data_IF_086316661001
#
_entry.id   IF_086316661001
#
_cell.length_a   1.000
_cell.length_b   1.000
_cell.length_c   1.000
_cell.angle_alpha   90.00
_cell.angle_beta   90.00
_cell.angle_gamma   90.00
#
_symmetry.space_group_name_H-M   'P 1'
#
loop_
_entity.id
_entity.type
_entity.pdbx_description
1 polymer ?
#
# COMPACT_ATOMS: atom_id res chain seq x y z
N UNK A 1 14.67 6.58 -12.47
CA UNK A 1 13.99 7.10 -12.05
C UNK A 1 14.33 7.25 -10.49
N UNK A 2 14.64 7.99 -9.46
CA UNK A 2 15.21 7.39 -7.74
C UNK A 2 13.90 7.45 -7.17
N UNK A 3 13.71 6.46 -5.96
CA UNK A 3 12.72 6.17 -5.10
C UNK A 3 11.95 7.09 -4.48
N UNK A 4 12.64 8.03 -3.95
CA UNK A 4 11.90 9.24 -3.83
C UNK A 4 11.22 10.03 -4.93
N UNK A 5 11.25 9.95 -6.10
CA UNK A 5 10.64 10.76 -7.28
C UNK A 5 9.23 9.98 -7.32
N UNK A 6 9.70 8.30 -7.39
CA UNK A 6 8.56 7.67 -7.20
C UNK A 6 7.34 7.61 -6.10
N UNK A 7 8.13 7.73 -4.68
CA UNK A 7 7.46 8.14 -3.71
C UNK A 7 6.68 9.46 -3.81
N UNK A 8 7.10 10.83 -4.53
CA UNK A 8 6.70 11.85 -4.85
C UNK A 8 5.21 12.01 -5.62
N UNK A 9 5.33 10.86 -6.61
CA UNK A 9 3.91 10.84 -7.29
C UNK A 9 2.85 10.08 -6.46
N UNK A 10 3.82 9.05 -5.64
CA UNK A 10 2.42 8.66 -4.44
C UNK A 10 2.13 9.33 -3.92
N UNK A 11 3.13 10.26 -3.36
CA UNK A 11 1.79 11.18 -2.38
C UNK A 11 1.19 12.08 -3.51
N UNK A 12 1.47 12.90 -4.73
CA UNK A 12 0.23 13.44 -5.44
C UNK A 12 -1.03 12.09 -5.18
N UNK A 13 -0.88 11.13 -5.80
CA UNK A 13 -2.07 9.90 -6.05
C UNK A 13 -2.57 10.15 -4.58
N UNK A 14 -2.36 10.22 -3.27
CA UNK A 14 -2.88 10.03 -2.06
C UNK A 14 -3.98 10.68 -2.23
N UNK A 15 -3.61 12.07 -2.52
CA UNK A 15 -4.92 13.28 -2.46
C UNK A 15 -5.67 13.17 -3.30
N UNK A 16 -6.31 11.96 -4.10
CA UNK A 16 -7.40 11.36 -4.96
C UNK A 16 -8.38 10.47 -4.73
N UNK A 17 -7.37 10.25 -3.20
CA UNK A 17 -8.56 9.40 -2.07
C UNK A 17 -9.58 10.24 -2.04
N UNK A 18 -11.08 9.64 -1.46
CA UNK A 18 -12.14 9.95 -0.63
C UNK A 18 -13.09 9.29 0.39
N UNK A 19 -11.91 8.11 0.92
CA UNK A 19 -11.93 7.50 1.79
C UNK A 19 -12.53 8.11 3.00
N UNK A 20 -13.21 7.69 4.29
CA UNK A 20 -13.68 8.41 5.05
C UNK A 20 -13.58 7.23 6.29
N UNK A 21 -13.44 7.38 7.32
CA UNK A 21 -13.52 6.46 8.52
C UNK A 21 -15.34 6.76 8.80
N UNK A 22 -15.37 5.90 9.98
CA UNK A 22 -16.92 6.19 10.25
C UNK A 22 -17.00 7.29 11.39
N UNK A 23 -16.20 7.69 11.79
CA UNK A 23 -16.06 8.70 12.57
C UNK A 23 -16.05 10.44 11.41
N UNK A 24 -15.93 9.80 10.22
CA UNK A 24 -15.93 11.23 9.21
C UNK A 24 -14.64 11.84 9.01
N UNK A 25 -13.39 11.44 9.41
CA UNK A 25 -12.69 11.64 9.21
C UNK A 25 -11.63 11.07 7.96
N UNK A 26 -11.35 12.32 7.31
CA UNK A 26 -10.62 11.73 5.46
C UNK A 26 -9.72 11.00 6.31
N UNK A 27 -9.16 10.04 5.08
CA UNK A 27 -7.35 9.18 5.30
C UNK A 27 -7.17 9.10 3.99
N UNK A 28 -6.32 9.72 3.49
CA UNK A 28 -6.07 9.51 2.31
C UNK A 28 -4.48 8.91 2.42
N UNK A 29 -4.61 7.72 1.17
CA UNK A 29 -3.70 6.72 1.42
C UNK A 29 -3.10 6.77 -0.22
N UNK A 30 -2.13 6.79 -0.89
CA UNK A 30 -1.90 6.27 -2.17
C UNK A 30 -0.33 4.90 -2.33
N UNK A 31 -0.80 4.20 -2.87
CA UNK A 31 0.19 3.10 -3.33
C UNK A 31 0.66 2.63 -4.90
N UNK A 32 1.72 2.53 -4.95
CA UNK A 32 1.93 2.21 -6.35
C UNK A 32 3.37 1.22 -6.12
N UNK A 33 3.13 0.08 -7.66
CA UNK A 33 4.26 -0.77 -7.44
C UNK A 33 5.19 -0.82 -8.59
N UNK A 34 6.04 -0.56 -8.48
CA UNK A 34 6.92 -0.60 -9.58
C UNK A 34 7.99 -2.28 -9.42
N UNK A 35 8.43 -2.25 -10.94
CA UNK A 35 9.68 -3.53 -11.07
C UNK A 35 10.89 -2.62 -11.65
N UNK A 36 11.33 -2.19 -10.81
CA UNK A 36 12.27 -1.14 -11.26
C UNK A 36 12.11 -0.12 -11.41
N UNK A 37 12.23 0.68 -12.66
CA UNK A 37 11.96 1.73 -13.57
C UNK A 37 10.33 1.52 -14.01
N UNK A 38 9.89 0.27 -14.05
CA UNK A 38 8.68 0.35 -15.08
C UNK A 38 7.67 0.12 -14.11
N UNK A 39 6.09 1.04 -14.06
CA UNK A 39 5.14 1.46 -13.70
C UNK A 39 4.56 0.15 -13.73
N UNK A 40 3.86 -0.24 -12.74
CA UNK A 40 3.16 -1.58 -13.08
C UNK A 40 1.68 -1.49 -12.37
N UNK A 41 1.18 -0.72 -11.08
CA UNK A 41 0.17 -0.69 -10.77
C UNK A 41 -0.22 0.83 -9.98
N UNK A 42 -0.95 1.55 -9.60
CA UNK A 42 -0.92 2.38 -8.29
C UNK A 42 -2.81 2.31 -8.24
N UNK A 43 -2.88 2.71 -6.68
CA UNK A 43 -4.45 2.11 -6.36
C UNK A 43 -4.24 3.68 -5.11
N UNK A 44 -5.58 3.80 -4.69
CA UNK A 44 -5.81 4.88 -3.27
C UNK A 44 -6.47 3.72 -2.59
N UNK A 45 -6.57 4.45 -1.06
CA UNK A 45 -7.47 3.74 -0.27
C UNK A 45 -9.53 4.23 -0.93
N UNK A 46 -10.20 2.95 -0.52
CA UNK A 46 -11.63 3.26 -0.65
C UNK A 46 -12.39 2.07 0.18
N UNK A 47 -13.63 2.86 0.54
CA UNK A 47 -14.62 2.58 1.11
C UNK A 47 -15.24 1.25 1.12
N UNK A 48 -14.78 0.83 -0.34
CA UNK A 48 -15.68 -0.16 -1.17
C UNK A 48 -14.65 -1.66 -0.25
N UNK A 49 -15.36 -2.82 -0.66
CA UNK A 49 -14.93 -3.92 -0.08
C UNK A 49 -14.68 -4.57 -1.31
N UNK A 50 -13.52 -5.66 -0.82
CA UNK A 50 -12.93 -6.76 -1.97
C UNK A 50 -12.99 -8.38 -1.20
N UNK A 51 -13.49 -9.25 -2.03
CA UNK A 51 -13.57 -10.43 -1.10
C UNK A 51 -12.21 -11.28 -0.90
N UNK A 52 -11.18 -10.47 -1.94
CA UNK A 52 -9.93 -10.67 -1.36
C UNK A 52 -8.80 -10.27 -0.32
N UNK A 53 -9.93 -9.34 0.57
CA UNK A 53 -9.27 -8.52 1.79
C UNK A 53 -9.30 -9.64 2.27
N UNK A 54 -10.92 -9.60 2.56
CA UNK A 54 -11.43 -10.24 3.80
C UNK A 54 -10.37 -11.61 4.22
N UNK A 55 -9.66 -12.38 3.48
CA UNK A 55 -8.78 -13.57 4.12
C UNK A 55 -7.74 -12.87 4.77
N UNK A 56 -7.26 -11.74 5.04
CA UNK A 56 -6.52 -10.91 5.63
C UNK A 56 -7.38 -10.44 6.77
N UNK A 57 -8.34 -10.25 7.02
CA UNK A 57 -8.81 -9.51 8.40
C UNK A 57 -8.83 -10.47 9.32
N UNK A 58 -8.86 -11.77 9.59
CA UNK A 58 -8.75 -12.31 10.43
C UNK A 58 -6.66 -12.22 11.55
N UNK A 59 -6.29 -11.23 10.60
CA UNK A 59 -5.44 -10.51 11.25
C UNK A 59 -4.94 -9.58 12.05
N UNK A 60 -6.56 -8.88 11.98
CA UNK A 60 -7.00 -7.51 12.41
C UNK A 60 -7.67 -7.93 13.17
N UNK A 61 -8.09 -8.50 14.39
CA UNK A 61 -9.17 -8.82 15.34
C UNK A 61 -10.10 -8.05 15.61
N UNK A 62 -9.50 -6.53 15.42
CA UNK A 62 -10.80 -5.58 15.70
C UNK A 62 -11.56 -5.08 14.98
N UNK A 63 -10.46 -5.03 13.88
CA UNK A 63 -11.18 -4.28 12.28
C UNK A 63 -12.18 -5.11 11.73
N UNK A 64 -13.27 -4.81 11.86
CA UNK A 64 -14.59 -5.53 11.30
C UNK A 64 -15.42 -5.51 10.30
N UNK A 65 -14.23 -4.00 9.45
CA UNK A 65 -15.08 -3.65 8.05
C UNK A 65 -14.14 -4.40 6.82
N UNK A 66 -14.03 -4.70 6.05
CA UNK A 66 -12.84 -5.28 4.63
C UNK A 66 -12.85 -3.89 4.41
N UNK A 67 -12.77 -2.73 4.84
CA UNK A 67 -12.44 -1.70 3.42
C UNK A 67 -10.81 -2.00 2.72
N UNK A 68 -11.54 -1.52 1.32
CA UNK A 68 -10.06 -1.74 0.39
C UNK A 68 -9.16 -0.64 0.56
N UNK A 69 -7.49 -1.25 1.30
CA UNK A 69 -6.42 -0.59 1.51
C UNK A 69 -5.89 -0.43 0.31
N UNK A 70 -5.02 0.83 0.14
CA UNK A 70 -4.55 1.25 -1.39
C UNK A 70 -3.31 0.29 -1.49
N UNK A 71 -2.80 -0.44 -0.86
CA UNK A 71 -2.00 -1.70 -0.73
C UNK A 71 -2.37 -3.12 -1.00
N UNK A 72 -3.56 -3.21 -0.90
CA UNK A 72 -4.46 -3.92 -1.33
C UNK A 72 -4.89 -4.28 -2.78
N UNK A 73 -5.33 -2.82 -2.82
CA UNK A 73 -5.83 -2.37 -4.39
C UNK A 73 -4.72 -2.45 -5.59
N UNK A 74 -3.51 -1.99 -5.15
CA UNK A 74 -2.54 -2.16 -5.96
C UNK A 74 -1.70 -3.28 -6.34
N UNK A 75 -1.69 -4.30 -5.13
CA UNK A 75 -1.50 -5.49 -5.61
C UNK A 75 -2.51 -6.30 -6.06
N UNK A 76 -3.70 -6.05 -6.34
CA UNK A 76 -4.97 -6.97 -7.00
C UNK A 76 -4.45 -6.09 -8.56
N UNK A 77 -4.68 -5.16 -8.64
CA UNK A 77 -4.39 -4.57 -10.11
C UNK A 77 -2.68 -5.38 -10.36
N UNK A 78 -2.01 -5.42 -9.89
CA UNK A 78 -0.61 -5.54 -10.62
C UNK A 78 -0.50 -7.34 -10.58
N UNK A 79 -1.46 -7.94 -9.85
CA UNK A 79 -1.58 -9.40 -9.93
C UNK A 79 -2.42 -9.52 -11.93
N UNK A 80 -3.04 -8.57 -12.15
CA UNK A 80 -3.78 -8.94 -13.43
C UNK A 80 -2.45 -8.60 -14.46
N UNK A 81 -1.69 -7.85 -14.31
CA UNK A 81 -0.45 -7.34 -15.34
C UNK A 81 0.50 -8.02 -15.51
N UNK A 82 0.84 -8.89 -14.66
CA UNK A 82 2.84 -9.70 -14.29
C UNK A 82 1.74 -11.07 -13.10
N UNK A 83 2.69 -11.66 -13.99
CA UNK A 83 2.57 -13.09 -12.91
C UNK A 83 3.42 -13.05 -11.34
N UNK A 84 2.78 -13.80 -10.23
CA UNK A 84 3.14 -13.39 -9.00
C UNK A 84 4.09 -14.17 -9.04
N UNK A 85 5.27 -14.46 -9.47
CA UNK A 85 6.45 -15.09 -9.71
C UNK A 85 7.36 -13.56 -10.17
N UNK A 86 6.78 -12.67 -10.36
CA UNK A 86 7.98 -11.15 -10.88
C UNK A 86 7.39 -10.85 -9.44
N UNK A 87 6.60 -10.22 -8.77
CA UNK A 87 6.58 -10.25 -7.19
C UNK A 87 7.68 -9.62 -6.58
N UNK A 88 8.83 -11.08 -6.66
CA UNK A 88 10.01 -10.54 -6.29
C UNK A 88 10.79 -9.26 -6.61
N UNK A 89 10.46 -9.14 -8.05
CA UNK A 89 11.23 -7.85 -8.72
C UNK A 89 10.82 -6.69 -8.27
N UNK A 90 9.52 -6.61 -7.40
CA UNK A 90 8.59 -5.02 -7.46
C UNK A 90 8.75 -4.69 -6.24
N UNK A 91 8.94 -3.25 -5.86
CA UNK A 91 8.71 -2.69 -4.49
C UNK A 91 7.58 -1.58 -4.79
N UNK A 92 7.20 -1.88 -3.44
CA UNK A 92 5.68 -1.47 -3.07
C UNK A 92 5.80 0.03 -2.57
N UNK A 93 5.58 1.55 -2.67
CA UNK A 93 5.42 2.30 -2.44
C UNK A 93 4.32 2.45 -1.68
N UNK A 94 4.12 3.12 -0.50
CA UNK A 94 3.04 3.75 0.07
C UNK A 94 2.96 5.11 0.67
N UNK A 95 1.84 6.17 0.55
CA UNK A 95 2.15 7.46 1.15
C UNK A 95 1.01 7.78 1.71
N UNK A 96 1.19 8.51 3.03
CA UNK A 96 -0.19 8.61 3.94
C UNK A 96 -0.20 10.61 3.64
N UNK A 97 -1.10 10.96 3.23
CA UNK A 97 -1.45 12.73 3.09
C UNK A 97 -2.21 13.33 4.59
N UNK A 98 -1.65 13.93 4.89
CA UNK A 98 -2.18 14.63 5.91
C UNK A 98 -3.55 15.72 5.22
N UNK A 99 -3.95 16.76 5.89
CA UNK A 99 -5.09 17.44 5.99
C UNK A 99 -4.35 18.93 5.24
N UNK A 100 -3.63 18.74 6.32
CA UNK A 100 -3.35 19.84 6.17
C UNK A 100 -1.64 20.23 5.03
N UNK A 101 -0.03 19.96 5.64
CA UNK A 101 0.53 19.94 4.58
C UNK A 101 1.63 18.73 5.69
N UNK A 102 2.36 18.05 4.29
CA UNK A 102 2.77 17.03 5.10
C UNK A 102 2.40 15.37 4.76
N UNK A 103 3.62 14.53 4.91
CA UNK A 103 2.82 13.22 5.05
C UNK A 103 3.13 12.62 6.61
N UNK A 104 2.14 11.47 6.83
CA UNK A 104 1.86 10.66 7.87
C UNK A 104 2.76 9.75 7.67
N UNK A 105 2.65 8.52 8.69
CA UNK A 105 2.99 7.20 8.77
C UNK A 105 2.31 6.33 7.94
N UNK A 106 3.10 5.80 6.62
CA UNK A 106 2.35 4.60 6.16
C UNK A 106 3.05 3.62 6.00
N UNK A 107 3.22 3.30 6.69
CA UNK A 107 3.63 1.71 7.24
C UNK A 107 2.53 0.97 6.44
N UNK A 108 2.66 -0.26 6.16
CA UNK A 108 1.68 -0.77 5.80
C UNK A 108 0.69 -1.71 7.24
N UNK A 109 -0.21 -1.73 7.62
CA UNK A 109 -0.71 -2.38 8.75
C UNK A 109 -0.99 -3.96 8.49
N UNK A 110 -0.81 -4.31 9.55
CA UNK A 110 -0.84 -6.31 9.96
C UNK A 110 -1.34 -6.83 8.95
N UNK A 111 -2.15 -6.80 7.94
CA UNK A 111 -3.40 -7.34 7.29
C UNK A 111 -2.47 -7.64 6.18
N UNK A 112 -2.16 -6.11 5.71
CA UNK A 112 -1.25 -5.57 4.48
C UNK A 112 -0.34 -6.27 4.42
N UNK A 113 0.72 -6.11 5.31
CA UNK A 113 1.98 -6.74 5.46
C UNK A 113 1.88 -8.26 5.29
N UNK A 114 0.95 -8.89 5.59
CA UNK A 114 0.34 -10.23 5.17
C UNK A 114 0.38 -10.46 4.32
N UNK A 115 -0.45 -10.30 3.43
CA UNK A 115 -0.73 -10.14 1.61
C UNK A 115 0.94 -9.69 1.00
N UNK A 116 1.72 -8.60 1.70
CA UNK A 116 2.78 -8.41 0.84
C UNK A 116 3.95 -9.46 0.83
N UNK A 117 3.58 -10.03 1.86
CA UNK A 117 4.60 -11.13 2.01
C UNK A 117 4.26 -12.79 1.37
N UNK A 118 3.07 -12.48 1.11
CA UNK A 118 2.35 -14.03 0.32
C UNK A 118 2.66 -13.64 -0.87
N UNK A 119 2.62 -12.25 -1.55
CA UNK A 119 2.69 -12.11 -2.57
C UNK A 119 4.44 -12.09 -3.48
N UNK A 120 4.97 -12.41 -1.85
CA UNK A 120 6.69 -11.81 -2.34
C UNK A 120 7.32 -11.11 -2.90
N UNK A 121 6.48 -9.54 -2.33
CA UNK A 121 6.99 -8.26 -2.46
C UNK A 121 7.84 -8.41 -1.54
N UNK A 122 9.31 -7.96 -1.92
CA UNK A 122 10.63 -7.57 -1.29
C UNK A 122 10.93 -6.88 -0.22
N UNK A 123 10.42 -5.12 -0.76
CA UNK A 123 10.56 -4.16 -0.35
C UNK A 123 9.56 -3.12 -0.33
N UNK A 124 9.34 -2.55 0.74
CA UNK A 124 8.63 -1.80 0.57
C UNK A 124 9.55 -0.56 1.15
N UNK A 125 8.61 0.95 0.57
CA UNK A 125 9.02 2.07 0.97
C UNK A 125 7.82 2.92 1.31
N UNK A 126 7.84 3.86 2.60
CA UNK A 126 6.62 4.40 3.24
C UNK A 126 6.89 5.72 3.74
N UNK A 127 6.03 7.15 3.42
CA UNK A 127 6.02 7.97 3.94
C UNK A 127 6.32 7.38 5.71
N UNK A 128 7.10 8.74 6.21
CA UNK A 128 7.14 9.48 7.59
C UNK A 128 6.39 10.39 8.01
N UNK A 129 6.08 10.57 9.39
CA UNK A 129 6.39 11.92 9.88
C UNK A 129 6.90 13.01 9.78
N UNK A 130 8.64 12.02 9.19
CA UNK A 130 10.05 13.02 9.34
C UNK A 130 10.55 13.01 8.00
N UNK A 131 9.79 12.09 6.85
CA UNK A 131 10.27 12.12 5.92
C UNK A 131 9.69 10.66 5.39
N UNK A 132 10.81 9.79 4.89
CA UNK A 132 10.29 8.42 4.38
C UNK A 132 11.27 7.26 4.87
N UNK A 133 10.90 5.97 4.70
CA UNK A 133 11.58 4.91 5.28
C UNK A 133 11.33 4.19 4.64
N UNK A 134 12.15 3.00 4.36
CA UNK A 134 12.37 1.85 3.55
C UNK A 134 12.63 0.63 4.20
N UNK A 135 11.63 -0.50 4.06
CA UNK A 135 11.76 -1.88 4.74
C UNK A 135 12.10 -3.30 3.41
N UNK A 136 12.67 -4.12 3.85
CA UNK A 136 12.92 -5.25 2.95
C UNK A 136 12.14 -6.14 3.63
N UNK A 137 11.07 -6.85 3.77
CA UNK A 137 10.31 -8.15 3.95
C UNK A 137 10.87 -9.56 3.77
N UNK A 138 11.44 -9.74 4.96
CA UNK A 138 11.85 -11.04 5.15
C UNK A 138 11.08 -11.84 5.35
N UNK A 139 11.32 -13.22 4.16
CA UNK A 139 10.44 -14.66 4.06
C UNK A 139 10.53 -14.67 6.06
N UNK A 140 9.53 -15.30 6.70
CA UNK A 140 9.65 -16.26 8.10
C UNK A 140 10.45 -17.13 7.72
N UNK A 141 11.36 -17.44 8.77
CA UNK A 141 12.08 -18.61 8.29
C UNK A 141 11.74 -19.43 7.92
N UNK A 142 12.83 -20.42 6.86
CA UNK A 142 12.06 -21.92 6.43
C UNK A 142 13.03 -23.00 6.90
#
# INVERSE_FOLDING_TARGET
MKDIEKLNKVKDLANESSFVKISGKPVKVGASIYMGNKWISSAVNSNKTNPKVVKYNSVLSFEKTPFLHAEMAAIISASKKIDIKNFKYCTLFVARKLNMSGCGLARPCKACMEAIKEYGIPKIIYTTDSGYAAEFIREENR
#
